data_IF_165698828065
#
_entry.id   IF_165698828065
#
_cell.length_a   1.000
_cell.length_b   1.000
_cell.length_c   1.000
_cell.angle_alpha   90.00
_cell.angle_beta   90.00
_cell.angle_gamma   90.00
#
_symmetry.space_group_name_H-M   'P 1'
#
loop_
_entity.id
_entity.type
_entity.pdbx_description
1 polymer ?
#
# COMPACT_ATOMS: atom_id res chain seq x y z
N UNK A 1 -13.70 -50.93 34.46
CA UNK A 1 -15.24 -50.70 33.87
C UNK A 1 -15.44 -49.17 33.08
N UNK A 2 -15.42 -49.40 32.22
CA UNK A 2 -15.74 -47.96 31.07
C UNK A 2 -15.40 -46.46 31.38
N UNK A 3 -14.08 -45.92 31.56
CA UNK A 3 -14.21 -44.35 30.45
C UNK A 3 -15.07 -44.26 29.78
N UNK A 4 -15.91 -43.05 29.84
CA UNK A 4 -15.93 -42.23 28.98
C UNK A 4 -15.92 -40.50 28.96
N UNK A 5 -14.82 -40.08 28.79
CA UNK A 5 -14.86 -38.47 29.08
C UNK A 5 -15.50 -37.66 27.80
N UNK A 6 -16.66 -37.26 27.52
CA UNK A 6 -17.49 -37.04 26.62
C UNK A 6 -16.78 -36.10 26.50
N UNK A 7 -16.03 -35.71 25.45
CA UNK A 7 -15.20 -34.31 24.35
C UNK A 7 -16.84 -33.44 23.90
N UNK A 8 -17.13 -32.13 24.47
CA UNK A 8 -17.59 -31.56 23.72
C UNK A 8 -17.08 -31.17 22.29
N UNK A 9 -17.71 -31.08 21.48
CA UNK A 9 -17.43 -30.66 20.10
C UNK A 9 -17.69 -28.97 20.07
N UNK A 10 -16.51 -28.23 19.93
CA UNK A 10 -16.58 -26.89 19.72
C UNK A 10 -17.13 -26.59 18.77
N UNK A 11 -18.42 -26.24 18.31
CA UNK A 11 -18.73 -26.02 16.78
C UNK A 11 -18.75 -24.73 16.65
N UNK A 12 -17.33 -24.04 15.85
CA UNK A 12 -16.90 -22.53 15.91
C UNK A 12 -18.40 -21.94 15.36
N UNK A 13 -18.07 -20.43 16.06
CA UNK A 13 -19.06 -20.02 15.71
C UNK A 13 -19.03 -19.71 14.63
N UNK A 14 -20.59 -18.86 13.77
CA UNK A 14 -20.62 -18.09 12.26
C UNK A 14 -19.62 -16.92 12.05
N UNK A 15 -19.55 -16.58 13.31
CA UNK A 15 -18.30 -15.62 12.86
C UNK A 15 -16.68 -15.72 12.66
N UNK A 16 -16.56 -16.99 13.40
CA UNK A 16 -15.14 -17.57 13.22
C UNK A 16 -15.18 -18.14 11.55
N UNK A 17 -16.48 -18.70 11.41
CA UNK A 17 -16.36 -19.35 9.96
C UNK A 17 -16.36 -18.26 9.17
N UNK A 18 -17.15 -17.76 8.95
CA UNK A 18 -17.22 -15.77 8.11
C UNK A 18 -15.21 -15.42 7.94
N UNK A 19 -14.73 -15.19 9.30
CA UNK A 19 -13.44 -14.98 8.81
C UNK A 19 -12.39 -15.79 8.33
N UNK A 20 -12.80 -17.23 8.95
CA UNK A 20 -11.87 -18.19 8.09
C UNK A 20 -12.05 -18.16 6.43
N UNK A 21 -13.05 -17.89 6.14
CA UNK A 21 -13.67 -18.32 4.60
C UNK A 21 -12.99 -16.41 4.45
N UNK A 22 -13.17 -15.61 4.91
CA UNK A 22 -12.06 -14.18 4.11
C UNK A 22 -11.45 -14.52 3.85
N UNK A 23 -10.74 -14.96 5.08
CA UNK A 23 -9.14 -15.36 5.11
C UNK A 23 -8.73 -16.18 4.08
N UNK A 24 -8.92 -17.40 3.88
CA UNK A 24 -8.90 -18.38 2.69
C UNK A 24 -8.88 -17.62 1.42
N UNK A 25 -9.53 -16.67 0.74
CA UNK A 25 -9.77 -16.06 -0.22
C UNK A 25 -8.49 -14.89 -0.47
N UNK A 26 -8.62 -14.18 0.50
CA UNK A 26 -7.34 -13.46 1.22
C UNK A 26 -5.87 -14.14 0.31
N UNK A 27 -5.58 -15.68 1.04
CA UNK A 27 -4.45 -16.09 1.34
C UNK A 27 -4.19 -16.68 -0.42
N UNK A 28 -5.67 -16.95 -0.94
CA UNK A 28 -5.14 -17.55 -2.00
C UNK A 28 -4.92 -16.67 -3.06
N UNK A 29 -5.51 -15.59 -2.86
CA UNK A 29 -5.40 -14.80 -4.35
C UNK A 29 -4.06 -13.80 -3.45
N UNK A 30 -3.53 -13.79 -2.89
CA UNK A 30 -2.08 -13.44 -2.14
C UNK A 30 -1.15 -14.21 -3.27
N UNK A 31 -1.62 -15.66 -2.97
CA UNK A 31 -0.40 -17.07 -3.59
C UNK A 31 -0.86 -17.23 -5.08
N UNK A 32 -1.55 -16.35 -5.75
CA UNK A 32 -1.77 -16.37 -6.84
C UNK A 32 -1.08 -15.12 -7.76
N UNK A 33 -1.30 -13.96 -7.06
CA UNK A 33 -0.01 -12.71 -7.25
C UNK A 33 1.20 -12.82 -7.02
N UNK A 34 1.95 -13.47 -6.20
CA UNK A 34 3.41 -13.81 -6.30
C UNK A 34 3.74 -14.70 -6.90
N UNK A 35 2.80 -15.61 -7.79
CA UNK A 35 3.09 -15.81 -8.72
C UNK A 35 3.04 -15.33 -10.28
N UNK A 36 2.79 -14.25 -10.35
CA UNK A 36 2.94 -13.49 -11.15
C UNK A 36 1.40 -13.31 -12.17
N UNK A 37 0.36 -13.80 -11.51
CA UNK A 37 -1.05 -14.09 -12.13
C UNK A 37 -2.00 -12.81 -11.62
N UNK A 38 -3.01 -12.54 -12.22
CA UNK A 38 -3.69 -11.06 -11.98
C UNK A 38 -5.07 -11.81 -11.68
N UNK A 39 -5.66 -12.57 -10.68
CA UNK A 39 -6.89 -12.93 -10.82
C UNK A 39 -7.82 -12.57 -10.28
N UNK A 40 -9.41 -12.53 -11.27
CA UNK A 40 -10.73 -12.52 -10.90
C UNK A 40 -10.71 -12.99 -9.41
N UNK A 41 -11.78 -12.37 -9.33
CA UNK A 41 -12.48 -12.50 -8.43
C UNK A 41 -13.39 -14.28 -8.42
N UNK A 42 -13.21 -14.33 -9.43
CA UNK A 42 -14.01 -15.56 -9.66
C UNK A 42 -12.74 -17.13 -10.00
N UNK A 43 -11.82 -16.25 -10.51
CA UNK A 43 -10.81 -17.55 -10.07
C UNK A 43 -10.45 -17.79 -8.98
N UNK A 44 -9.80 -16.76 -8.01
CA UNK A 44 -9.68 -17.14 -6.60
C UNK A 44 -10.98 -17.90 -5.78
N UNK A 45 -11.52 -18.30 -5.91
CA UNK A 45 -13.26 -18.73 -5.87
C UNK A 45 -12.98 -20.23 -6.36
N UNK A 46 -12.78 -20.27 -7.67
CA UNK A 46 -12.27 -21.62 -8.36
C UNK A 46 -10.95 -22.24 -7.49
N UNK A 47 -9.95 -21.19 -7.49
CA UNK A 47 -8.46 -21.67 -6.51
C UNK A 47 -8.91 -22.02 -4.82
N UNK A 48 -9.89 -21.56 -4.64
CA UNK A 48 -10.01 -21.65 -3.09
C UNK A 48 -11.39 -22.76 -2.70
N UNK A 49 -11.69 -23.36 -4.28
CA UNK A 49 -13.21 -24.22 -4.07
C UNK A 49 -14.19 -23.68 -3.27
N UNK A 50 -14.19 -22.60 -3.47
CA UNK A 50 -15.37 -22.03 -3.15
C UNK A 50 -16.67 -21.46 -4.42
N UNK A 51 -17.56 -21.49 -4.44
CA UNK A 51 -18.59 -21.23 -5.35
C UNK A 51 -18.50 -19.31 -5.17
N UNK A 52 -18.59 -19.30 -6.95
CA UNK A 52 -18.79 -17.98 -7.28
C UNK A 52 -19.97 -17.32 -6.30
N UNK A 53 -20.93 -17.54 -5.89
CA UNK A 53 -21.48 -16.41 -5.03
C UNK A 53 -20.92 -16.44 -3.69
N UNK A 54 -20.42 -16.72 -3.06
CA UNK A 54 -20.10 -17.17 -1.67
C UNK A 54 -18.30 -16.06 -1.83
N UNK A 55 -17.87 -15.94 -2.50
CA UNK A 55 -16.74 -14.74 -2.90
C UNK A 55 -16.95 -13.37 -3.21
N UNK A 56 -18.26 -13.66 -3.83
CA UNK A 56 -18.64 -12.11 -4.22
C UNK A 56 -19.54 -11.77 -2.70
N UNK A 57 -19.93 -12.42 -2.32
CA UNK A 57 -20.55 -11.80 -0.72
C UNK A 57 -19.27 -11.53 0.28
N UNK A 58 -17.90 -11.84 0.12
CA UNK A 58 -17.23 -11.26 0.73
C UNK A 58 -15.96 -10.05 -0.06
N UNK A 59 -16.27 -10.32 -0.86
CA UNK A 59 -15.36 -8.99 -2.09
C UNK A 59 -16.33 -9.08 -3.16
N UNK A 60 -17.31 -7.96 -3.19
CA UNK A 60 -18.02 -7.89 -3.82
C UNK A 60 -17.35 -6.81 -5.19
N UNK A 61 -15.87 -6.37 -5.22
CA UNK A 61 -15.54 -5.98 -6.20
C UNK A 61 -14.09 -6.22 -5.76
N UNK A 62 -13.20 -6.06 -6.80
CA UNK A 62 -11.97 -6.47 -7.26
C UNK A 62 -10.77 -5.54 -6.52
N UNK A 63 -11.29 -3.89 -5.98
CA UNK A 63 -11.14 -3.04 -5.27
C UNK A 63 -11.30 -3.72 -3.74
N UNK A 64 -12.28 -4.30 -3.23
CA UNK A 64 -12.25 -4.38 -2.28
C UNK A 64 -11.42 -6.09 -1.74
N UNK A 65 -11.22 -6.67 -2.68
CA UNK A 65 -9.89 -7.62 -2.60
C UNK A 65 -9.09 -7.51 -2.43
N UNK A 66 -8.20 -6.47 -3.29
CA UNK A 66 -6.72 -5.46 -3.52
C UNK A 66 -6.56 -5.02 -2.06
N UNK A 67 -7.39 -4.29 -1.72
CA UNK A 67 -7.52 -3.36 -0.71
C UNK A 67 -7.39 -4.12 0.74
N UNK A 68 -7.80 -5.32 0.78
CA UNK A 68 -7.83 -6.38 2.05
C UNK A 68 -6.37 -7.24 2.01
N UNK A 69 -5.77 -7.14 0.48
CA UNK A 69 -4.72 -7.63 0.54
C UNK A 69 -3.51 -6.90 0.92
N UNK A 70 -3.57 -6.00 0.40
CA UNK A 70 -2.77 -4.58 1.51
C UNK A 70 -2.69 -4.78 2.56
N UNK A 71 -4.08 -4.41 3.04
CA UNK A 71 -3.93 -4.60 4.49
C UNK A 71 -3.45 -5.54 5.17
N UNK A 72 -4.06 -6.89 4.68
CA UNK A 72 -3.21 -7.46 5.38
C UNK A 72 -1.64 -7.84 5.26
N UNK A 73 -0.97 -7.45 4.50
CA UNK A 73 0.43 -7.62 3.70
C UNK A 73 1.29 -6.56 4.37
N UNK A 74 0.69 -5.75 4.31
CA UNK A 74 1.66 -4.44 4.64
C UNK A 74 0.91 -3.77 6.07
N UNK A 75 0.47 -4.74 6.81
CA UNK A 75 -0.32 -4.63 8.34
C UNK A 75 0.74 -3.82 9.17
N UNK A 76 2.13 -4.46 9.39
CA UNK A 76 3.34 -4.04 10.27
C UNK A 76 3.84 -3.15 9.96
N UNK A 77 3.97 -2.43 8.37
CA UNK A 77 4.23 -1.06 8.40
C UNK A 77 3.02 0.08 8.42
N UNK A 78 1.79 -0.48 8.32
CA UNK A 78 0.82 0.71 9.01
C UNK A 78 1.19 0.38 10.27
N UNK A 79 1.44 -0.32 11.20
CA UNK A 79 1.30 0.01 12.42
C UNK A 79 2.85 0.57 13.16
N UNK A 80 3.65 0.59 11.77
CA UNK A 80 4.96 1.40 12.47
C UNK A 80 4.80 2.87 13.17
N UNK A 81 5.68 3.10 13.65
CA UNK A 81 5.96 4.32 15.04
C UNK A 81 7.43 4.98 14.95
N UNK A 82 7.47 6.23 15.03
CA UNK A 82 9.08 6.42 15.11
C UNK A 82 9.93 6.17 16.20
N UNK A 83 10.78 5.60 16.53
CA UNK A 83 11.70 5.16 17.68
C UNK A 83 12.81 6.57 17.58
N UNK A 84 13.23 7.47 16.73
CA UNK A 84 14.52 8.39 16.43
C UNK A 84 13.44 9.97 16.85
N UNK A 85 14.51 10.39 17.38
CA UNK A 85 13.93 12.18 17.73
C UNK A 85 13.95 12.89 16.71
N UNK A 86 14.96 12.68 15.98
CA UNK A 86 15.28 13.51 14.54
C UNK A 86 14.89 13.29 12.91
N UNK A 87 13.99 13.58 12.35
CA UNK A 87 13.33 13.36 10.95
C UNK A 87 14.02 12.95 10.04
N UNK A 88 15.92 13.02 9.73
CA UNK A 88 16.85 12.15 9.07
C UNK A 88 16.65 10.72 9.78
N UNK A 89 16.80 10.14 10.97
CA UNK A 89 16.55 9.11 11.16
C UNK A 89 15.60 8.47 11.28
N UNK A 90 14.53 9.14 11.82
CA UNK A 90 12.88 8.61 11.38
C UNK A 90 13.21 7.81 10.14
N UNK A 91 12.98 9.14 8.64
CA UNK A 91 13.15 8.47 7.60
C UNK A 91 13.59 7.55 7.19
N UNK A 92 15.18 7.14 7.62
CA UNK A 92 15.86 6.31 7.29
C UNK A 92 15.56 4.80 8.35
N UNK A 93 14.82 5.06 9.54
CA UNK A 93 14.30 3.82 9.95
C UNK A 93 12.93 3.25 9.21
N UNK A 94 12.31 4.16 8.68
CA UNK A 94 10.93 4.40 8.16
C UNK A 94 11.26 3.38 6.82
N UNK A 95 12.39 3.78 5.86
CA UNK A 95 12.66 3.08 4.75
C UNK A 95 13.44 1.95 5.29
N UNK A 96 14.24 1.43 6.17
CA UNK A 96 15.26 0.29 6.13
C UNK A 96 13.51 -0.27 6.86
N UNK A 97 12.88 -0.03 7.66
CA UNK A 97 11.72 -0.96 8.01
C UNK A 97 10.64 -1.55 6.82
N UNK A 98 10.04 -0.68 6.05
CA UNK A 98 9.34 -0.81 5.19
C UNK A 98 9.58 -1.53 3.73
N UNK A 99 11.25 -1.24 3.02
CA UNK A 99 11.30 -1.91 1.85
C UNK A 99 11.70 -3.67 2.05
N UNK A 100 11.92 -4.43 2.86
CA UNK A 100 12.02 -5.85 3.17
C UNK A 100 11.04 -6.24 3.04
N UNK A 101 9.54 -5.66 3.87
CA UNK A 101 8.21 -5.89 4.20
C UNK A 101 7.70 -5.62 2.77
N UNK A 102 8.25 -4.77 2.07
CA UNK A 102 7.54 -4.46 0.90
C UNK A 102 7.21 -5.18 -0.54
N UNK A 103 9.09 -6.22 -0.67
CA UNK A 103 9.78 -6.82 -1.55
C UNK A 103 9.03 -8.08 -0.83
N UNK A 104 9.03 -8.56 0.24
CA UNK A 104 8.20 -9.74 0.35
C UNK A 104 6.86 -9.57 0.00
N UNK A 105 5.89 -8.94 -0.35
CA UNK A 105 4.64 -8.53 -0.75
C UNK A 105 4.96 -7.82 -1.98
N UNK A 106 5.34 -8.06 -2.99
CA UNK A 106 6.04 -7.25 -4.12
C UNK A 106 4.65 -7.62 -5.21
N UNK A 107 4.21 -9.13 -5.18
CA UNK A 107 2.98 -9.12 -5.93
C UNK A 107 1.81 -8.38 -5.63
N UNK A 108 1.24 -8.15 -4.25
CA UNK A 108 0.14 -7.78 -4.10
C UNK A 108 0.88 -5.98 -4.45
N UNK A 109 1.40 -5.69 -4.16
CA UNK A 109 1.50 -3.91 -4.03
C UNK A 109 1.56 -3.64 -6.28
N UNK A 110 2.38 -4.78 -6.36
CA UNK A 110 1.80 -4.44 -8.45
C UNK A 110 0.47 -4.72 -8.67
N UNK A 111 0.06 -5.65 -7.93
CA UNK A 111 -1.87 -6.09 -7.86
C UNK A 111 -2.37 -4.61 -7.47
N UNK A 112 -1.90 -4.04 -6.70
CA UNK A 112 -2.63 -2.35 -6.47
C UNK A 112 -2.16 -1.36 -7.28
N UNK A 113 -0.96 -1.58 -8.02
CA UNK A 113 -0.73 -0.63 -9.15
C UNK A 113 -1.18 -0.89 -10.64
N UNK A 114 -1.39 -2.57 -10.58
CA UNK A 114 -2.28 -2.62 -11.86
C UNK A 114 -3.89 -2.12 -11.72
N UNK A 115 -4.26 -2.73 -10.52
CA UNK A 115 -6.16 -2.07 -10.58
C UNK A 115 -5.81 -0.43 -10.65
N UNK A 116 -5.02 -0.11 -10.26
CA UNK A 116 -5.32 1.85 -9.93
C UNK A 116 -4.85 2.40 -11.61
N UNK A 117 -4.07 1.41 -12.83
CA UNK A 117 -3.82 1.81 -14.30
C UNK A 117 -4.94 1.56 -14.92
N UNK A 118 -5.97 0.05 -14.57
CA UNK A 118 -7.10 -0.05 -14.85
C UNK A 118 -8.21 1.03 -14.59
N UNK A 119 -8.26 1.13 -13.14
CA UNK A 119 -9.04 2.21 -13.43
C UNK A 119 -9.12 3.53 -13.41
N UNK A 120 -8.02 3.80 -13.53
CA UNK A 120 -7.58 4.65 -15.00
C UNK A 120 -8.28 5.22 -16.01
N UNK A 121 -8.07 4.00 -16.59
CA UNK A 121 -7.90 3.82 -18.13
C UNK A 121 -9.50 3.67 -18.42
N UNK A 122 -10.15 3.01 -17.21
CA UNK A 122 -11.69 2.89 -17.19
C UNK A 122 -12.44 3.82 -17.23
N UNK A 123 -11.51 5.08 -16.72
CA UNK A 123 -12.43 6.55 -16.82
C UNK A 123 -12.37 7.29 -17.47
N UNK A 124 -11.28 6.80 -18.11
CA UNK A 124 -10.96 7.99 -19.31
C UNK A 124 -12.14 7.14 -21.03
N UNK A 125 -11.84 6.61 -20.50
CA UNK A 125 -13.23 5.51 -21.44
C UNK A 125 -14.82 6.25 -21.22
N UNK A 126 -14.82 5.46 -19.66
CA UNK A 126 -16.49 6.20 -19.70
C UNK A 126 -16.21 7.87 -20.42
N UNK A 127 -15.47 8.61 -19.75
CA UNK A 127 -15.53 10.32 -20.22
C UNK A 127 -15.70 10.41 -22.05
N UNK A 128 -15.13 9.36 -22.63
CA UNK A 128 -14.67 9.41 -24.21
C UNK A 128 -15.61 8.78 -24.67
N UNK A 129 -17.02 8.47 -23.84
CA UNK A 129 -18.51 7.63 -24.65
C UNK A 129 -19.61 8.32 -23.69
N UNK A 130 -19.28 9.76 -23.12
CA UNK A 130 -19.89 10.39 -22.40
C UNK A 130 -21.20 10.89 -23.60
N UNK A 131 -21.14 10.70 -24.14
CA UNK A 131 -21.74 11.36 -25.99
C UNK A 131 -23.26 10.43 -25.93
N UNK A 132 -23.45 9.14 -25.61
CA UNK A 132 -24.43 8.69 -25.75
C UNK A 132 -25.08 8.87 -23.85
N UNK A 133 -26.62 8.86 -23.99
CA UNK A 133 -27.62 9.27 -23.05
C UNK A 133 -27.80 8.37 -22.14
N UNK A 134 -27.22 7.27 -21.84
CA UNK A 134 -27.32 5.71 -20.65
C UNK A 134 -27.05 6.29 -19.65
N UNK A 135 -27.84 7.06 -18.95
CA UNK A 135 -27.23 7.16 -17.68
C UNK A 135 -27.37 6.26 -16.21
N UNK A 136 -27.26 4.77 -16.92
CA UNK A 136 -27.89 3.81 -15.98
C UNK A 136 -26.34 2.89 -15.66
N UNK A 137 -25.59 2.96 -15.98
CA UNK A 137 -24.27 2.06 -15.63
C UNK A 137 -23.14 2.88 -15.31
N UNK A 138 -23.22 3.98 -14.49
CA UNK A 138 -21.73 3.98 -13.50
C UNK A 138 -21.50 3.11 -12.66
N UNK A 139 -21.08 2.25 -12.81
CA UNK A 139 -20.52 1.26 -12.09
C UNK A 139 -20.20 1.89 -10.49
N UNK A 140 -20.46 1.80 -9.59
CA UNK A 140 -20.03 2.10 -8.34
C UNK A 140 -19.27 1.26 -7.71
N UNK A 141 -17.81 1.00 -8.62
CA UNK A 141 -16.82 0.94 -8.32
C UNK A 141 -16.02 1.43 -6.99
N UNK A 142 -16.12 1.21 -5.83
CA UNK A 142 -15.33 1.49 -4.61
C UNK A 142 -13.88 1.91 -4.87
N UNK A 143 -13.53 2.88 -5.22
CA UNK A 143 -11.83 3.56 -5.47
C UNK A 143 -11.12 3.39 -4.62
N UNK A 144 -10.11 2.51 -4.76
CA UNK A 144 -9.06 1.76 -4.23
C UNK A 144 -8.41 3.03 -3.51
N UNK A 145 -8.90 3.06 -1.88
CA UNK A 145 -8.34 4.17 -1.08
C UNK A 145 -6.82 4.28 -0.68
N UNK A 146 -6.28 4.57 -0.94
CA UNK A 146 -4.90 5.07 -0.92
C UNK A 146 -4.49 5.83 0.34
N UNK A 147 -4.62 5.89 1.50
CA UNK A 147 -4.07 6.69 2.69
C UNK A 147 -3.55 7.01 3.38
N UNK A 148 -2.62 5.49 3.47
CA UNK A 148 -1.77 4.92 4.38
C UNK A 148 -0.18 5.70 4.52
N UNK A 149 0.41 5.99 3.30
CA UNK A 149 1.45 6.45 3.19
C UNK A 149 1.64 8.08 3.62
N UNK A 150 0.43 8.54 3.57
CA UNK A 150 0.61 10.31 3.50
C UNK A 150 0.49 9.88 5.23
N UNK A 151 0.11 9.59 6.07
CA UNK A 151 -0.07 9.23 7.46
C UNK A 151 1.43 8.93 7.57
N UNK A 152 1.45 7.63 7.51
CA UNK A 152 3.34 7.66 8.08
C UNK A 152 4.32 8.52 7.61
N UNK A 153 4.55 9.11 6.48
CA UNK A 153 5.39 10.06 6.17
C UNK A 153 5.50 11.25 7.01
N UNK A 154 4.06 11.94 7.30
CA UNK A 154 3.96 12.83 7.95
C UNK A 154 4.20 12.66 9.60
N UNK A 155 4.46 11.25 10.13
CA UNK A 155 5.05 10.67 11.30
C UNK A 155 6.54 10.59 11.61
N UNK A 156 6.84 10.92 9.91
CA UNK A 156 8.54 10.28 10.20
C UNK A 156 9.05 11.94 9.96
N UNK A 157 8.14 12.89 9.05
CA UNK A 157 8.76 14.24 9.40
C UNK A 157 8.15 15.44 10.03
N UNK A 158 7.63 14.86 10.98
CA UNK A 158 6.65 15.62 12.43
C UNK A 158 7.52 17.06 12.86
N UNK A 159 9.09 16.25 13.48
CA UNK A 159 10.49 17.04 13.52
C UNK A 159 10.18 18.29 13.05
N UNK A 160 10.68 18.55 11.75
CA UNK A 160 10.52 18.92 10.29
C UNK A 160 9.37 20.38 10.70
N UNK A 161 8.36 20.17 11.68
CA UNK A 161 7.39 21.05 11.42
C UNK A 161 7.66 22.43 12.17
N UNK A 162 8.93 22.57 12.85
CA UNK A 162 9.08 23.80 13.69
C UNK A 162 10.06 24.19 12.91
N UNK A 163 10.94 23.75 11.90
CA UNK A 163 11.97 24.03 11.20
C UNK A 163 12.06 24.88 9.26
N UNK A 164 10.97 23.88 9.14
CA UNK A 164 10.38 24.15 8.00
C UNK A 164 9.25 24.96 7.63
N UNK A 165 8.77 25.95 6.64
CA UNK A 165 7.67 26.55 6.55
C UNK A 165 6.52 24.98 5.93
N UNK A 166 5.63 25.28 6.07
CA UNK A 166 4.76 24.51 5.61
C UNK A 166 4.18 24.17 3.78
N UNK A 167 4.97 24.75 2.92
CA UNK A 167 4.65 24.57 1.70
C UNK A 167 6.27 23.97 1.40
N UNK A 168 7.43 24.26 2.37
CA UNK A 168 8.92 23.27 2.21
C UNK A 168 8.49 21.78 2.23
N UNK A 169 7.67 21.89 3.84
CA UNK A 169 7.16 20.39 4.57
C UNK A 169 6.71 19.72 3.08
N UNK A 170 5.44 20.00 2.84
CA UNK A 170 4.65 19.71 2.00
C UNK A 170 5.67 19.05 0.95
N UNK A 171 6.18 19.69 -0.11
CA UNK A 171 7.28 19.59 -0.42
C UNK A 171 8.05 18.14 -0.50
N UNK A 172 8.83 18.01 0.59
CA UNK A 172 9.66 16.99 1.44
C UNK A 172 8.45 15.94 0.83
N UNK A 173 7.21 15.84 2.21
CA UNK A 173 6.24 14.84 2.12
C UNK A 173 5.84 14.15 0.46
N UNK A 174 6.00 15.25 -0.23
CA UNK A 174 5.62 14.86 -1.76
C UNK A 174 6.94 13.86 -2.30
N UNK A 175 8.24 14.47 -2.11
CA UNK A 175 9.20 13.99 -2.70
C UNK A 175 9.42 12.12 -2.06
N UNK A 176 9.24 12.48 -0.52
CA UNK A 176 9.47 11.09 0.00
C UNK A 176 8.06 10.34 -0.39
N UNK A 177 7.03 10.62 -0.69
CA UNK A 177 5.76 9.77 -1.19
C UNK A 177 6.22 9.48 -2.60
N UNK A 178 7.26 9.63 -3.13
CA UNK A 178 7.58 9.31 -4.98
C UNK A 178 8.51 7.68 -4.63
N UNK A 179 9.56 8.26 -3.59
CA UNK A 179 10.85 7.14 -2.68
C UNK A 179 9.94 5.96 -2.38
N UNK A 180 9.52 6.28 -1.24
CA UNK A 180 8.80 5.26 -0.37
C UNK A 180 8.20 4.77 -0.96
N UNK A 181 7.24 5.03 -2.18
CA UNK A 181 6.31 3.88 -3.22
C UNK A 181 6.93 2.47 -3.58
N UNK A 182 6.00 1.89 -3.57
CA UNK A 182 6.03 0.37 -4.92
C UNK A 182 6.69 0.72 -5.84
N UNK A 183 6.11 2.06 -6.35
CA UNK A 183 6.65 2.76 -7.86
C UNK A 183 8.28 2.15 -8.19
N UNK A 184 9.27 2.55 -7.49
CA UNK A 184 10.41 2.44 -7.22
C UNK A 184 10.96 1.17 -7.79
N UNK A 185 10.32 -0.07 -7.53
CA UNK A 185 10.15 -1.19 -8.24
C UNK A 185 10.49 -1.05 -9.26
N UNK A 186 9.76 -0.23 -10.35
CA UNK A 186 9.52 -0.77 -11.81
C UNK A 186 10.59 0.38 -12.29
N UNK A 187 11.35 1.06 -11.51
CA UNK A 187 12.50 1.84 -11.90
C UNK A 187 13.75 0.68 -11.71
N UNK A 188 14.15 1.22 -10.75
CA UNK A 188 15.31 0.28 -9.85
C UNK A 188 15.17 -1.35 -10.00
N UNK A 189 14.53 -1.84 -10.15
CA UNK A 189 14.30 -3.93 -9.93
C UNK A 189 14.68 -4.05 -11.68
N UNK A 190 12.62 -3.19 -12.21
CA UNK A 190 12.74 -3.63 -13.51
C UNK A 190 13.75 -3.01 -14.56
N UNK A 191 14.07 -1.78 -14.66
CA UNK A 191 15.11 -0.96 -15.60
C UNK A 191 16.25 -1.48 -15.14
N UNK A 192 16.61 -0.95 -13.95
CA UNK A 192 18.05 -0.88 -13.81
C UNK A 192 18.36 -2.43 -12.90
N UNK A 193 17.53 -3.26 -12.82
CA UNK A 193 18.00 -4.78 -11.89
C UNK A 193 18.76 -4.68 -10.80
N UNK A 194 18.68 -3.69 -9.83
CA UNK A 194 19.45 -3.47 -8.51
C UNK A 194 18.26 -4.49 -7.67
N UNK A 195 19.48 -5.46 -6.95
CA UNK A 195 18.75 -6.41 -5.97
C UNK A 195 18.11 -5.18 -4.19
N UNK A 196 17.72 -6.33 -3.73
CA UNK A 196 17.13 -5.40 -2.45
C UNK A 196 18.23 -4.62 -2.00
N UNK A 197 19.64 -4.73 -1.22
CA UNK A 197 20.32 -3.83 -1.52
C UNK A 197 20.69 -2.34 -1.66
N UNK A 198 20.72 -3.14 -3.27
CA UNK A 198 20.69 -1.56 -4.04
C UNK A 198 19.64 -0.91 -3.81
N UNK A 199 18.35 -1.35 -4.22
CA UNK A 199 17.36 -0.72 -3.70
C UNK A 199 17.41 0.10 -2.39
N UNK A 200 17.82 -0.04 -1.44
CA UNK A 200 17.64 0.56 0.30
C UNK A 200 18.44 1.35 -0.33
N UNK A 201 19.91 1.06 -0.80
CA UNK A 201 20.78 2.17 -0.89
C UNK A 201 20.89 3.39 -1.45
N UNK A 202 20.46 3.26 -2.82
CA UNK A 202 20.04 4.09 -3.38
C UNK A 202 18.94 5.37 -3.00
N UNK A 203 17.85 4.46 -2.22
CA UNK A 203 16.66 5.41 -1.82
C UNK A 203 16.85 5.87 -0.54
N UNK A 204 17.86 5.26 0.38
CA UNK A 204 18.70 6.18 1.41
C UNK A 204 19.09 7.07 1.53
N UNK A 205 20.22 6.90 -0.19
CA UNK A 205 21.22 8.23 -0.52
C UNK A 205 19.91 9.37 -0.94
N UNK A 206 18.91 8.97 -1.46
CA UNK A 206 18.01 10.10 -2.24
C UNK A 206 17.20 10.75 -0.83
N UNK A 207 17.05 9.75 0.63
CA UNK A 207 16.25 10.15 1.54
C UNK A 207 17.15 11.84 1.97
N UNK A 208 18.54 11.06 2.10
CA UNK A 208 19.58 12.08 2.92
C UNK A 208 19.61 13.90 1.80
N UNK A 209 19.35 12.96 0.12
CA UNK A 209 19.82 14.53 -0.37
C UNK A 209 18.69 15.12 -0.22
N UNK A 210 17.14 14.62 -0.30
CA UNK A 210 15.78 15.55 -0.02
C UNK A 210 16.10 16.54 1.39
N UNK A 211 16.72 15.82 2.39
CA UNK A 211 16.22 16.10 3.83
C UNK A 211 17.43 17.53 3.44
N UNK A 212 18.32 17.37 3.24
CA UNK A 212 19.61 18.59 2.97
C UNK A 212 19.47 19.22 1.91
N UNK A 213 18.42 19.15 0.96
CA UNK A 213 18.00 20.36 -0.22
C UNK A 213 16.70 20.91 0.89
N UNK A 214 16.41 20.91 1.26
CA UNK A 214 14.74 21.85 2.10
C UNK A 214 15.67 22.16 3.73
N UNK A 215 16.68 21.71 4.25
CA UNK A 215 17.50 22.22 5.44
C UNK A 215 18.29 23.33 4.66
N UNK A 216 18.65 23.48 3.15
CA UNK A 216 19.30 24.28 2.17
C UNK A 216 18.67 25.24 2.18
N UNK A 217 17.53 24.94 1.53
CA UNK A 217 16.10 25.97 0.75
C UNK A 217 15.97 26.80 2.27
N UNK A 218 16.01 25.78 3.19
CA UNK A 218 15.24 27.17 4.74
C UNK A 218 16.27 27.93 5.12
N UNK A 219 17.54 27.38 4.81
CA UNK A 219 18.58 28.48 5.44
C UNK A 219 19.15 29.60 4.56
N UNK A 220 18.45 29.28 3.24
CA UNK A 220 18.35 30.74 2.05
C UNK A 220 17.27 31.27 2.65
N UNK A 221 16.21 31.30 2.81
CA UNK A 221 15.21 31.77 2.86
C UNK A 221 15.39 32.20 3.92
N UNK A 222 15.94 32.33 5.50
CA UNK A 222 16.30 32.81 6.64
C UNK A 222 17.41 33.97 5.95
N UNK A 223 18.42 33.86 5.47
CA UNK A 223 19.11 34.74 5.35
C UNK A 223 18.68 35.72 4.47
N UNK A 224 18.14 36.05 3.39
CA UNK A 224 16.89 36.42 2.63
C UNK A 224 16.04 36.99 3.48
N UNK A 225 15.45 36.99 4.48
CA UNK A 225 14.92 37.72 5.48
C UNK A 225 15.15 38.57 6.32
N UNK A 226 16.48 38.29 6.86
CA UNK A 226 17.82 38.99 7.01
C UNK A 226 18.44 40.36 6.65
N UNK A 227 18.60 40.58 5.32
CA UNK A 227 19.03 41.56 4.40
C UNK A 227 18.33 42.43 3.78
N UNK A 228 16.74 42.00 4.52
CA UNK A 228 15.53 42.78 3.41
C UNK A 228 14.64 43.94 4.55
#
# INVERSE_FOLDING_TARGET
MNTQNKQEGFSPSLTTIRARTRRLLIDTAMSMYERGAFPSITEVASAAQLSRATAYRYFPTQSALVSAMVDESLGPILAWQPTQPDARQRIAELLSFAYPRMLQHEGVLRAALHLSLQQWADARNSDSNNNSNDSNNSSNEEKLIRGNRKRLLKLAVEPLEETLAPEALQRVIHAFSLIYGSEVFMVLKDIWHLDEAGIQDVTQWMGKAILLQAETDSQLAAQDKTHS
#
